data_IF_016765097338
#
_entry.id   IF_016765097338
#
_cell.length_a   1.000
_cell.length_b   1.000
_cell.length_c   1.000
_cell.angle_alpha   90.00
_cell.angle_beta   90.00
_cell.angle_gamma   90.00
#
_symmetry.space_group_name_H-M   'P 1'
#
loop_
_entity.id
_entity.type
_entity.pdbx_description
1 polymer ?
#
# COMPACT_ATOMS: atom_id res chain seq x y z
N UNK A 1 0.76 -1.32 30.74
CA UNK A 1 1.63 0.08 30.23
C UNK A 1 0.33 0.81 29.29
N UNK A 2 -0.11 1.32 29.62
CA UNK A 2 -1.38 2.25 28.58
C UNK A 2 -0.57 3.42 27.88
N UNK A 3 -0.38 3.70 27.01
CA UNK A 3 0.16 4.06 25.79
C UNK A 3 -0.65 5.55 26.69
N UNK A 4 0.24 6.30 26.33
CA UNK A 4 0.02 8.13 26.52
C UNK A 4 -0.90 8.80 25.13
N UNK A 5 -1.59 9.26 25.00
CA UNK A 5 -2.28 9.85 23.58
C UNK A 5 -1.03 10.76 23.02
N UNK A 6 -1.01 10.12 22.15
CA UNK A 6 -0.40 10.78 21.10
C UNK A 6 -0.90 12.03 20.79
N UNK A 7 -0.44 13.25 20.40
CA UNK A 7 -0.97 14.28 19.68
C UNK A 7 -1.62 13.88 18.50
N UNK A 8 -3.38 14.29 18.72
CA UNK A 8 -4.16 14.17 17.60
C UNK A 8 -3.83 14.75 16.21
N UNK A 9 -3.36 16.05 16.35
CA UNK A 9 -3.02 17.06 15.53
C UNK A 9 -1.75 16.34 14.83
N UNK A 10 -0.60 16.03 14.95
CA UNK A 10 0.97 14.95 14.40
C UNK A 10 0.07 14.25 13.78
N UNK A 11 -0.37 12.77 14.49
CA UNK A 11 -1.08 11.47 13.99
C UNK A 11 -2.20 11.93 12.40
N UNK A 12 -2.79 13.25 12.68
CA UNK A 12 -3.49 13.13 11.63
C UNK A 12 -2.31 14.35 10.28
N UNK A 13 -1.23 14.68 10.81
CA UNK A 13 -0.48 15.12 9.69
C UNK A 13 0.28 14.27 8.88
N UNK A 14 0.86 13.36 10.03
CA UNK A 14 1.70 11.43 9.84
C UNK A 14 0.67 10.91 8.58
N UNK A 15 -0.60 10.59 8.80
CA UNK A 15 -1.47 10.09 8.28
C UNK A 15 -1.86 10.45 6.77
N UNK A 16 -1.44 12.11 6.77
CA UNK A 16 -1.88 13.04 5.55
C UNK A 16 -0.99 12.79 4.54
N UNK A 17 0.47 13.10 5.18
CA UNK A 17 1.68 12.73 4.13
C UNK A 17 1.59 11.26 3.72
N UNK A 18 0.94 10.11 4.87
CA UNK A 18 1.23 9.14 4.43
C UNK A 18 0.82 8.91 2.69
N UNK A 19 -1.29 9.77 2.85
CA UNK A 19 -1.87 9.39 1.66
C UNK A 19 -1.46 10.20 0.46
N UNK A 20 -0.69 11.08 1.01
CA UNK A 20 -0.12 12.08 -0.32
C UNK A 20 0.94 11.26 -1.19
N UNK A 21 1.74 10.75 -0.33
CA UNK A 21 2.90 9.72 -1.14
C UNK A 21 2.47 8.78 -1.80
N UNK A 22 1.47 7.68 -1.04
CA UNK A 22 0.49 7.06 -2.02
C UNK A 22 -0.45 7.51 -3.18
N UNK A 23 -0.65 8.87 -3.20
CA UNK A 23 -1.44 9.34 -4.23
C UNK A 23 -0.24 9.43 -5.31
N UNK A 24 1.15 9.89 -5.11
CA UNK A 24 1.91 10.20 -6.16
C UNK A 24 2.25 8.76 -6.72
N UNK A 25 2.40 8.08 -5.58
CA UNK A 25 2.66 6.11 -6.63
C UNK A 25 1.77 6.08 -7.17
N UNK A 26 0.05 6.51 -6.88
CA UNK A 26 -0.77 5.63 -7.72
C UNK A 26 -0.75 6.60 -9.07
N UNK A 27 -0.72 8.05 -8.75
CA UNK A 27 -0.36 8.65 -9.78
C UNK A 27 0.80 7.92 -11.12
N UNK A 28 1.97 7.83 -10.84
CA UNK A 28 2.97 7.39 -11.32
C UNK A 28 2.18 6.06 -11.79
N UNK A 29 1.68 4.89 -11.23
CA UNK A 29 1.16 4.05 -11.82
C UNK A 29 0.17 4.36 -12.78
N UNK A 30 -0.76 5.09 -12.79
CA UNK A 30 -1.60 5.28 -14.32
C UNK A 30 -0.66 6.15 -15.11
N UNK A 31 0.25 6.00 -15.39
CA UNK A 31 0.99 6.82 -16.86
C UNK A 31 1.87 5.84 -16.84
N UNK A 32 2.91 5.07 -16.06
CA UNK A 32 3.53 3.83 -16.29
C UNK A 32 2.58 2.60 -16.99
N UNK A 33 1.38 2.38 -16.14
CA UNK A 33 0.31 1.54 -16.55
C UNK A 33 -0.14 1.76 -17.99
N UNK A 34 -0.76 3.26 -18.43
CA UNK A 34 -1.14 3.24 -19.61
C UNK A 34 0.51 2.99 -20.77
N UNK A 35 1.16 3.43 -20.25
CA UNK A 35 2.42 3.00 -21.12
C UNK A 35 2.63 1.67 -21.67
N UNK A 36 2.49 1.01 -20.60
CA UNK A 36 2.60 -0.52 -20.78
C UNK A 36 1.80 -0.81 -21.66
N UNK A 37 0.00 -0.72 -21.31
CA UNK A 37 -0.54 -1.35 -22.14
C UNK A 37 -0.42 -1.15 -23.52
N UNK A 38 0.00 0.21 -23.90
CA UNK A 38 0.29 0.34 -24.94
C UNK A 38 1.47 -0.31 -25.83
N UNK A 39 2.38 -0.42 -24.86
CA UNK A 39 3.43 -1.75 -25.47
C UNK A 39 3.33 -2.92 -25.28
N UNK A 40 2.02 -3.64 -24.91
CA UNK A 40 1.73 -4.56 -24.45
C UNK A 40 1.75 -5.79 -25.88
N UNK A 41 1.38 -5.33 -27.20
CA UNK A 41 1.31 -6.11 -28.58
C UNK A 41 2.42 -5.57 -29.31
N UNK A 42 3.43 -4.67 -28.74
CA UNK A 42 4.53 -4.25 -29.22
C UNK A 42 5.42 -5.54 -29.83
N UNK A 43 5.40 -6.42 -28.53
CA UNK A 43 6.44 -8.07 -28.75
C UNK A 43 5.97 -8.99 -29.53
N UNK A 44 6.40 -9.78 -29.10
CA UNK A 44 6.06 -11.54 -29.81
C UNK A 44 4.64 -12.12 -29.07
N UNK A 45 4.02 -12.50 -29.94
CA UNK A 45 2.93 -13.47 -29.24
C UNK A 45 3.18 -14.24 -28.18
N UNK A 46 2.02 -14.47 -27.67
CA UNK A 46 0.41 -14.35 -27.78
C UNK A 46 0.29 -12.41 -27.10
N UNK A 47 -0.52 -11.92 -28.23
CA UNK A 47 -1.39 -10.34 -28.50
C UNK A 47 -2.53 -10.72 -27.06
N UNK A 48 -2.37 -9.73 -26.70
CA UNK A 48 -3.43 -9.64 -25.63
C UNK A 48 -4.87 -9.29 -27.26
N UNK A 49 -6.19 -9.40 -26.47
CA UNK A 49 -7.04 -9.42 -27.43
C UNK A 49 -7.66 -7.90 -27.34
N UNK A 50 -8.27 -7.40 -28.43
CA UNK A 50 -8.80 -6.04 -28.08
C UNK A 50 -9.50 -5.61 -26.89
N UNK A 51 -10.39 -6.66 -26.10
CA UNK A 51 -11.10 -6.87 -25.40
C UNK A 51 -10.45 -6.60 -23.97
N UNK A 52 -9.50 -7.24 -23.58
CA UNK A 52 -8.36 -7.29 -23.28
C UNK A 52 -7.66 -5.89 -22.74
N UNK A 53 -7.29 -5.37 -23.95
CA UNK A 53 -6.93 -3.68 -24.18
C UNK A 53 -8.28 -2.90 -23.28
N UNK A 54 -8.97 -3.03 -24.14
CA UNK A 54 -10.57 -2.32 -23.42
C UNK A 54 -10.50 -2.26 -22.05
N UNK A 55 -10.45 -3.52 -21.67
CA UNK A 55 -10.83 -3.58 -19.59
C UNK A 55 -9.36 -3.31 -19.20
N UNK A 56 -8.15 -3.13 -19.79
CA UNK A 56 -7.04 -2.53 -19.48
C UNK A 56 -6.96 -0.96 -19.25
N UNK A 57 -7.39 -0.75 -20.08
CA UNK A 57 -7.26 0.80 -20.54
C UNK A 57 -9.17 1.54 -19.33
N UNK A 58 -9.84 0.80 -19.08
CA UNK A 58 -10.69 0.81 -18.03
C UNK A 58 -10.44 0.89 -16.94
N UNK A 59 -9.82 -0.56 -16.44
CA UNK A 59 -8.88 -0.45 -14.98
C UNK A 59 -8.16 1.26 -14.80
N UNK A 60 -6.86 1.15 -15.87
CA UNK A 60 -6.21 2.43 -15.41
C UNK A 60 -6.95 3.36 -15.23
N UNK A 61 -8.16 3.86 -15.99
CA UNK A 61 -8.83 5.11 -16.26
C UNK A 61 -9.68 5.12 -14.74
N UNK A 62 -10.35 4.12 -14.27
CA UNK A 62 -10.84 3.82 -13.04
C UNK A 62 -9.77 3.60 -11.84
N UNK A 63 -8.23 3.52 -12.20
CA UNK A 63 -7.49 3.81 -11.04
C UNK A 63 -6.88 5.26 -10.82
N UNK A 64 -7.03 5.96 -12.05
CA UNK A 64 -6.82 7.34 -11.82
C UNK A 64 -7.95 7.99 -11.56
N UNK A 65 -9.09 7.73 -11.91
CA UNK A 65 -10.38 8.16 -11.33
C UNK A 65 -10.73 8.29 -9.66
N UNK A 66 -10.54 6.70 -8.96
CA UNK A 66 -10.29 6.25 -8.12
C UNK A 66 -9.16 7.39 -7.32
N UNK A 67 -7.90 7.66 -7.87
CA UNK A 67 -6.98 8.16 -6.85
C UNK A 67 -7.51 9.76 -7.01
N UNK A 68 -8.19 10.12 -8.30
CA UNK A 68 -8.17 11.44 -8.11
C UNK A 68 -9.24 11.77 -6.93
N UNK A 69 -10.34 10.79 -6.81
CA UNK A 69 -11.14 10.77 -5.95
C UNK A 69 -10.63 10.95 -4.51
N UNK A 70 -10.01 10.22 -4.42
CA UNK A 70 -9.03 10.00 -2.79
C UNK A 70 -8.38 11.07 -2.45
N UNK A 71 -7.83 12.10 -3.59
CA UNK A 71 -7.34 12.97 -3.31
C UNK A 71 -8.40 14.24 -3.08
N UNK A 72 -9.34 14.27 -3.69
CA UNK A 72 -10.48 15.45 -3.12
C UNK A 72 -10.75 15.24 -1.79
N UNK A 73 -11.61 14.16 -1.89
CA UNK A 73 -11.52 13.50 -0.20
C UNK A 73 -10.52 14.05 1.06
N UNK A 74 -9.45 13.48 0.70
CA UNK A 74 -7.97 13.88 1.28
C UNK A 74 -7.63 15.43 1.95
N UNK A 75 -8.06 15.98 0.88
CA UNK A 75 -7.95 17.36 0.84
C UNK A 75 -9.40 18.15 1.83
N UNK A 76 -10.40 17.24 2.19
CA UNK A 76 -11.54 18.05 2.83
C UNK A 76 -11.39 17.26 3.83
N UNK A 77 -10.61 16.31 4.18
CA UNK A 77 -10.47 15.20 5.39
C UNK A 77 -9.68 15.95 6.89
N UNK A 78 -10.61 16.18 7.62
CA UNK A 78 -10.08 16.95 9.14
C UNK A 78 -10.27 16.47 10.33
N UNK A 79 -10.34 15.15 10.15
CA UNK A 79 -10.44 13.94 11.31
C UNK A 79 -9.84 12.53 10.76
N UNK A 80 -9.20 12.12 12.04
CA UNK A 80 -8.23 10.75 11.81
C UNK A 80 -9.10 9.44 11.43
N UNK A 81 -10.10 9.39 11.86
CA UNK A 81 -11.15 8.37 11.98
C UNK A 81 -11.58 8.41 10.18
N UNK A 82 -11.79 9.37 9.80
CA UNK A 82 -12.10 9.77 8.02
C UNK A 82 -10.78 9.14 7.24
N UNK A 83 -9.88 10.30 7.78
CA UNK A 83 -8.41 9.44 7.38
C UNK A 83 -7.97 8.04 6.92
N UNK A 84 -8.52 6.69 8.14
CA UNK A 84 -7.78 6.14 8.31
C UNK A 84 -8.97 4.90 7.69
N UNK A 85 -10.39 5.71 7.60
CA UNK A 85 -11.55 4.67 6.82
C UNK A 85 -11.40 5.04 5.56
N UNK A 86 -10.72 6.09 4.41
CA UNK A 86 -10.42 6.60 3.35
C UNK A 86 -9.08 5.72 3.29
N UNK A 87 -8.17 5.49 3.84
CA UNK A 87 -7.08 4.63 3.52
C UNK A 87 -7.62 3.10 3.50
N UNK A 88 -8.39 2.50 4.30
CA UNK A 88 -8.59 1.42 3.95
C UNK A 88 -9.36 1.10 2.58
N UNK A 89 -10.14 2.22 2.18
CA UNK A 89 -10.97 2.14 1.59
C UNK A 89 -9.85 1.62 0.07
N UNK A 90 -9.02 2.61 0.09
CA UNK A 90 -8.37 3.19 -1.06
C UNK A 90 -7.75 1.82 -1.11
N UNK A 91 -6.70 1.50 -0.21
CA UNK A 91 -5.99 -0.25 0.09
C UNK A 91 -6.91 -0.81 -0.81
N UNK A 92 -8.46 -1.62 -0.09
CA UNK A 92 -8.99 -2.62 -1.01
C UNK A 92 -9.05 -2.14 -1.90
N UNK A 93 -9.42 -0.96 -2.70
CA UNK A 93 -9.78 -0.44 -4.17
C UNK A 93 -8.26 -0.58 -4.91
N UNK A 94 -7.42 -0.34 -4.88
CA UNK A 94 -5.71 -0.93 -5.11
C UNK A 94 -6.19 -2.58 -5.16
N UNK A 95 -6.24 -3.18 -4.45
CA UNK A 95 -6.21 -4.88 -4.46
C UNK A 95 -6.85 -5.71 -5.33
N UNK A 96 -8.51 -4.39 -5.18
CA UNK A 96 -9.34 -4.79 -6.56
C UNK A 96 -8.70 -4.40 -8.00
N UNK A 97 -8.16 -3.32 -8.21
CA UNK A 97 -7.60 -3.11 -9.55
C UNK A 97 -6.32 -4.00 -9.91
N UNK A 98 -5.33 -3.97 -8.85
CA UNK A 98 -4.56 -5.26 -9.31
C UNK A 98 -4.63 -6.26 -9.22
N UNK A 99 -5.71 -7.54 -8.56
CA UNK A 99 -5.89 -8.49 -9.03
C UNK A 99 -6.76 -8.39 -10.29
N UNK A 100 -7.67 -7.47 -10.69
CA UNK A 100 -8.11 -7.34 -11.79
C UNK A 100 -6.98 -7.61 -12.94
N UNK A 101 -5.75 -6.96 -12.98
CA UNK A 101 -5.27 -6.86 -13.91
C UNK A 101 -4.22 -8.15 -13.80
N UNK A 102 -4.26 -8.73 -12.84
CA UNK A 102 -3.58 -10.03 -12.60
C UNK A 102 -4.34 -11.12 -13.52
N UNK A 103 -5.53 -11.12 -13.36
CA UNK A 103 -6.80 -12.02 -14.02
C UNK A 103 -7.17 -11.91 -15.65
N UNK A 104 -6.86 -10.26 -15.93
CA UNK A 104 -6.96 -10.18 -17.75
C UNK A 104 -5.65 -10.82 -18.28
N UNK A 105 -4.71 -10.13 -17.47
CA UNK A 105 -3.93 -10.95 -18.21
C UNK A 105 -3.38 -12.29 -18.22
N UNK A 106 -4.00 -12.68 -17.35
CA UNK A 106 -3.93 -14.47 -17.78
C UNK A 106 -4.47 -15.40 -18.90
N UNK A 107 -4.63 -14.54 -19.70
CA UNK A 107 -4.62 -15.21 -21.29
C UNK A 107 -3.43 -15.62 -21.19
N UNK A 108 -2.36 -15.31 -21.17
CA UNK A 108 -0.67 -15.81 -21.42
C UNK A 108 -0.46 -16.29 -19.83
N UNK A 109 -0.42 -17.80 -19.88
CA UNK A 109 0.12 -18.69 -18.63
C UNK A 109 1.66 -18.24 -18.55
N UNK A 110 2.59 -17.99 -19.52
CA UNK A 110 3.97 -17.39 -19.14
C UNK A 110 4.14 -16.11 -18.89
N UNK A 111 2.80 -15.10 -18.92
CA UNK A 111 3.20 -13.55 -18.43
C UNK A 111 3.27 -13.39 -17.32
N UNK A 112 4.21 -12.44 -16.95
CA UNK A 112 4.84 -12.08 -15.93
C UNK A 112 4.29 -10.59 -15.19
N UNK A 113 2.86 -10.08 -15.44
CA UNK A 113 2.02 -9.22 -15.02
C UNK A 113 1.15 -9.27 -13.90
N UNK A 114 1.57 -10.64 -13.43
CA UNK A 114 1.00 -11.16 -11.91
C UNK A 114 2.11 -10.53 -10.91
N UNK A 115 3.63 -9.83 -11.25
CA UNK A 115 4.52 -9.08 -10.60
C UNK A 115 3.90 -7.81 -9.69
N UNK A 116 2.85 -7.44 -10.20
CA UNK A 116 2.28 -6.31 -10.02
C UNK A 116 1.56 -6.23 -8.22
N UNK A 117 1.39 -7.72 -8.20
CA UNK A 117 0.24 -7.67 -7.03
C UNK A 117 1.25 -7.71 -5.60
N UNK A 118 2.67 -7.55 -5.18
CA UNK A 118 3.80 -7.48 -4.74
C UNK A 118 3.87 -6.04 -4.40
N UNK A 119 2.50 -5.00 -4.82
CA UNK A 119 2.37 -3.86 -4.39
C UNK A 119 1.65 -3.71 -3.24
N UNK A 120 0.85 -5.09 -3.48
CA UNK A 120 -0.22 -4.97 -1.94
C UNK A 120 0.71 -5.16 -0.56
N UNK A 121 1.32 -6.11 -0.41
CA UNK A 121 2.21 -6.36 0.51
C UNK A 121 2.99 -5.33 1.45
N UNK A 122 3.18 -4.34 -0.09
CA UNK A 122 4.02 -2.96 0.79
C UNK A 122 3.18 -2.14 1.04
N UNK A 123 2.25 -1.77 0.48
CA UNK A 123 0.87 -1.00 0.45
C UNK A 123 0.06 -1.06 2.04
N UNK A 124 0.27 -2.25 2.13
CA UNK A 124 -0.26 -2.78 3.30
C UNK A 124 0.70 -2.68 4.66
N UNK A 125 2.07 -3.05 4.24
CA UNK A 125 3.38 -2.62 5.22
C UNK A 125 3.12 -1.25 5.94
N UNK A 126 3.18 -0.32 4.28
CA UNK A 126 3.31 1.21 5.12
C UNK A 126 1.79 1.79 5.99
N UNK A 127 0.82 1.22 5.08
CA UNK A 127 -0.94 1.61 6.18
C UNK A 127 -0.90 0.78 7.59
N UNK A 128 -0.61 -0.26 7.92
CA UNK A 128 -0.93 -1.60 9.10
C UNK A 128 0.12 -2.07 9.28
N UNK A 129 1.68 -1.67 8.86
CA UNK A 129 2.36 -2.37 9.47
C UNK A 129 2.85 -4.48 9.13
N UNK A 130 3.17 -4.95 9.79
CA UNK A 130 3.24 -6.56 9.46
C UNK A 130 1.77 -6.51 9.21
N UNK A 131 0.91 -6.36 10.04
CA UNK A 131 -0.67 -6.83 9.99
C UNK A 131 -0.96 -6.78 8.39
N UNK A 132 -0.68 -5.75 7.91
CA UNK A 132 -1.72 -4.86 6.75
C UNK A 132 -0.68 -6.02 5.49
N UNK A 133 0.66 -6.33 6.08
CA UNK A 133 1.83 -6.73 4.86
C UNK A 133 1.38 -8.54 4.90
N UNK A 134 0.75 -9.01 5.81
CA UNK A 134 0.44 -10.74 6.22
C UNK A 134 -1.20 -10.63 5.61
N UNK A 135 -1.85 -9.63 6.06
CA UNK A 135 -3.03 -9.99 5.13
C UNK A 135 -3.30 -9.58 3.64
N UNK A 136 -2.18 -9.18 2.97
CA UNK A 136 -2.07 -8.77 1.87
C UNK A 136 -1.67 -10.16 0.96
N UNK A 137 -0.73 -11.01 1.83
CA UNK A 137 -0.22 -12.25 1.64
C UNK A 137 -1.28 -13.55 1.49
N UNK A 138 -2.41 -13.53 2.34
CA UNK A 138 -3.38 -14.16 2.41
C UNK A 138 -4.48 -14.58 1.26
N UNK A 139 -4.47 -12.57 1.01
CA UNK A 139 -5.15 -12.30 -0.38
C UNK A 139 -4.55 -13.19 -1.39
N UNK A 140 -3.39 -12.43 -1.88
CA UNK A 140 -2.45 -13.13 -2.61
C UNK A 140 -2.78 -14.91 -2.95
N UNK A 141 -2.34 -15.35 -1.78
CA UNK A 141 -2.63 -16.91 -1.56
C UNK A 141 -3.70 -17.45 -2.18
N UNK A 142 -4.88 -16.73 -1.37
CA UNK A 142 -6.21 -17.16 -2.01
C UNK A 142 -6.24 -16.90 -3.52
N UNK A 143 -6.28 -15.95 -4.19
CA UNK A 143 -5.70 -15.06 -5.32
C UNK A 143 -5.08 -16.10 -6.20
N UNK A 144 -3.93 -17.19 -5.96
CA UNK A 144 -3.29 -17.08 -6.64
C UNK A 144 -3.40 -18.58 -7.03
N UNK A 145 -4.06 -19.30 -5.49
CA UNK A 145 -4.51 -20.51 -6.02
C UNK A 145 -6.11 -20.87 -7.25
N UNK A 146 -6.86 -19.72 -7.20
CA UNK A 146 -7.97 -19.34 -7.52
C UNK A 146 -7.49 -19.07 -9.36
N UNK A 147 -6.17 -18.48 -9.59
CA UNK A 147 -5.88 -18.16 -10.57
C UNK A 147 -5.15 -19.03 -11.40
N UNK A 148 -4.34 -19.91 -10.95
CA UNK A 148 -3.78 -20.98 -11.11
C UNK A 148 -5.10 -22.50 -11.36
N UNK A 149 -5.31 -22.15 -10.81
CA UNK A 149 -6.67 -23.42 -11.25
C UNK A 149 -7.59 -22.93 -12.09
N UNK A 150 -7.82 -21.80 -12.48
CA UNK A 150 -8.46 -21.47 -13.81
C UNK A 150 -7.66 -21.18 -14.75
N UNK A 151 -6.32 -21.01 -14.61
CA UNK A 151 -5.22 -21.49 -15.59
C UNK A 151 -5.04 -22.84 -16.15
N UNK A 152 -4.72 -24.00 -14.89
CA UNK A 152 -5.19 -25.31 -15.18
C UNK A 152 -6.15 -25.59 -15.84
N UNK A 153 -7.63 -25.32 -16.05
CA UNK A 153 -8.67 -25.33 -16.16
C UNK A 153 -8.97 -24.78 -17.84
N UNK A 154 -8.70 -23.65 -18.02
CA UNK A 154 -8.86 -22.81 -19.50
C UNK A 154 -7.83 -23.54 -20.41
N UNK A 155 -6.53 -23.81 -19.76
CA UNK A 155 -5.02 -24.40 -21.09
C UNK A 155 -5.07 -25.93 -20.52
N UNK A 156 -6.04 -26.79 -19.95
CA UNK A 156 -6.02 -28.51 -19.59
C UNK A 156 -4.96 -28.93 -20.66
N UNK A 157 -5.35 -29.21 -21.50
CA UNK A 157 -4.39 -29.56 -22.51
C UNK A 157 -2.94 -29.35 -22.67
N UNK A 158 -2.38 -28.41 -22.13
CA UNK A 158 -0.92 -27.76 -21.81
C UNK A 158 -0.61 -27.22 -21.07
N UNK A 159 -1.42 -26.94 -20.06
CA UNK A 159 -1.02 -26.71 -18.38
C UNK A 159 -1.46 -27.03 -17.64
N UNK A 160 -1.06 -28.33 -16.44
CA UNK A 160 -1.44 -28.38 -15.56
C UNK A 160 -1.37 -27.61 -14.34
N UNK A 161 -2.24 -27.80 -12.81
CA UNK A 161 -2.26 -26.87 -11.77
C UNK A 161 -0.69 -27.28 -11.14
N UNK A 162 -0.22 -25.94 -11.58
CA UNK A 162 1.83 -26.07 -10.85
C UNK A 162 1.24 -25.32 -9.41
N UNK A 163 1.79 -26.63 -8.43
CA UNK A 163 1.95 -25.84 -6.98
C UNK A 163 3.04 -25.02 -7.00
N UNK A 164 4.15 -25.52 -7.56
CA UNK A 164 4.94 -24.86 -7.51
C UNK A 164 5.17 -23.37 -7.79
N UNK A 165 4.50 -23.12 -8.76
CA UNK A 165 4.11 -21.96 -9.57
C UNK A 165 3.77 -21.22 -8.41
N UNK A 166 2.53 -21.19 -7.45
CA UNK A 166 1.27 -20.56 -6.21
C UNK A 166 2.45 -20.52 -5.26
N UNK A 167 3.59 -21.53 -5.02
CA UNK A 167 4.93 -21.33 -3.75
C UNK A 167 5.70 -20.42 -4.30
N UNK A 168 6.07 -20.40 -5.27
CA UNK A 168 7.09 -19.67 -5.39
C UNK A 168 6.57 -18.29 -5.49
N UNK A 169 5.47 -17.67 -5.99
CA UNK A 169 4.91 -16.30 -6.06
C UNK A 169 4.87 -15.82 -5.52
N UNK A 170 3.76 -16.57 -4.05
CA UNK A 170 3.37 -16.37 -2.34
C UNK A 170 4.64 -16.53 -1.59
N UNK A 171 5.72 -17.38 -1.64
CA UNK A 171 6.88 -17.41 -1.31
C UNK A 171 7.95 -16.20 -1.04
N UNK A 172 7.65 -15.29 -2.17
CA UNK A 172 8.20 -14.61 -2.63
C UNK A 172 7.45 -13.08 -1.90
N UNK A 173 6.56 -12.96 -2.13
CA UNK A 173 5.24 -12.37 -1.91
C UNK A 173 5.20 -12.02 0.21
N UNK A 174 5.46 -13.30 0.64
CA UNK A 174 5.46 -13.28 2.33
C UNK A 174 7.36 -12.60 2.72
N UNK A 175 8.08 -12.78 1.42
CA UNK A 175 9.31 -12.25 2.12
C UNK A 175 9.48 -10.87 1.99
N UNK A 176 8.40 -10.16 0.86
CA UNK A 176 8.35 -8.77 0.80
C UNK A 176 7.41 -8.37 2.09
N UNK A 177 6.35 -8.54 2.03
CA UNK A 177 5.69 -8.42 3.06
C UNK A 177 6.18 -8.77 4.70
N UNK A 178 7.23 -9.51 5.18
CA UNK A 178 8.09 -10.08 6.61
C UNK A 178 8.69 -8.46 6.49
N UNK A 179 9.77 -8.10 5.55
CA UNK A 179 10.96 -7.32 5.22
C UNK A 179 10.15 -5.77 5.16
N UNK A 180 9.15 -5.58 4.73
CA UNK A 180 8.45 -4.20 4.67
C UNK A 180 7.93 -4.32 5.89
N UNK A 181 6.97 -5.07 6.68
CA UNK A 181 6.53 -5.09 7.46
C UNK A 181 7.28 -4.90 8.56
N UNK A 182 8.59 -5.75 8.87
CA UNK A 182 9.33 -5.39 10.06
C UNK A 182 9.81 -3.75 10.17
N UNK A 183 10.53 -3.47 8.64
CA UNK A 183 10.44 -1.77 8.51
C UNK A 183 9.76 -1.21 8.65
N UNK A 184 8.82 -1.22 8.24
CA UNK A 184 7.83 -0.10 8.86
C UNK A 184 7.08 -0.37 10.32
N UNK A 185 6.92 -1.36 11.10
CA UNK A 185 6.84 -1.66 12.41
C UNK A 185 8.10 -1.02 13.22
N UNK A 186 9.49 -0.93 12.45
CA UNK A 186 10.77 -0.60 13.45
C UNK A 186 10.81 1.05 13.12
N UNK A 187 10.17 1.73 12.32
CA UNK A 187 10.35 2.73 12.39
C UNK A 187 8.85 3.75 13.05
N UNK A 188 8.36 2.87 12.93
CA UNK A 188 7.09 3.42 13.93
C UNK A 188 7.64 3.45 14.83
N UNK A 189 7.86 2.27 15.88
CA UNK A 189 8.45 2.20 17.21
C UNK A 189 9.59 3.42 17.53
N UNK A 190 10.49 3.78 16.22
CA UNK A 190 11.59 4.32 16.34
C UNK A 190 11.23 5.72 16.59
N UNK A 191 10.52 6.30 15.80
CA UNK A 191 9.57 7.73 15.28
C UNK A 191 8.49 8.11 16.78
N UNK A 192 8.00 6.22 17.51
CA UNK A 192 7.20 6.72 18.80
C UNK A 192 8.31 7.41 19.88
N UNK A 193 9.71 6.35 19.72
CA UNK A 193 10.61 6.60 21.04
C UNK A 193 11.26 8.40 21.44
N UNK A 194 11.73 8.20 20.12
CA UNK A 194 11.91 9.89 19.62
C UNK A 194 11.04 10.82 19.75
N UNK A 195 9.37 10.94 19.37
CA UNK A 195 8.65 11.69 19.93
C UNK A 195 8.65 11.76 21.42
N UNK A 196 9.09 10.68 21.87
CA UNK A 196 9.22 10.89 23.61
C UNK A 196 10.50 11.20 24.37
N UNK A 197 11.27 11.30 23.59
CA UNK A 197 12.24 11.79 24.00
C UNK A 197 12.14 13.64 23.94
N UNK A 198 11.85 14.13 22.96
CA UNK A 198 11.49 15.44 22.55
C UNK A 198 10.54 15.72 23.52
N UNK A 199 9.33 15.07 23.50
CA UNK A 199 8.52 15.93 24.76
C UNK A 199 9.08 16.04 26.61
N UNK A 200 10.06 14.84 26.85
CA UNK A 200 10.42 14.92 27.83
C UNK A 200 11.91 16.38 27.87
N UNK A 201 12.60 16.35 26.24
CA UNK A 201 13.69 17.27 26.68
C UNK A 201 12.39 19.03 27.15
N UNK A 202 11.64 18.52 25.96
CA UNK A 202 10.35 20.30 26.18
C UNK A 202 10.29 20.43 27.53
N UNK A 203 9.85 19.39 28.11
CA UNK A 203 9.46 19.37 29.58
C UNK A 203 10.54 19.85 30.50
N UNK A 204 11.71 19.20 30.12
CA UNK A 204 12.70 19.66 31.26
C UNK A 204 12.89 21.36 30.79
N UNK A 205 13.25 21.82 29.43
CA UNK A 205 13.77 23.23 29.34
C UNK A 205 12.55 23.95 29.56
N UNK A 206 10.61 23.81 29.81
CA UNK A 206 9.86 24.44 30.04
C UNK A 206 10.23 24.48 31.49
N UNK A 207 10.39 23.67 32.22
CA UNK A 207 10.91 23.34 34.01
C UNK A 207 12.07 24.68 34.31
N UNK A 208 13.13 24.58 33.58
CA UNK A 208 13.71 25.05 33.68
C UNK A 208 13.75 27.09 33.38
N UNK A 209 12.81 27.03 32.54
CA UNK A 209 12.37 28.14 32.00
C UNK A 209 11.69 29.06 33.36
N UNK A 210 10.61 28.31 33.78
CA UNK A 210 9.73 28.66 34.97
C UNK A 210 10.62 28.93 35.66
N UNK A 211 11.97 28.09 36.76
CA UNK A 211 12.47 28.29 37.68
C UNK A 211 13.54 29.31 37.74
N UNK A 212 13.69 29.86 36.34
CA UNK A 212 14.32 31.16 36.59
C UNK A 212 13.51 32.40 36.28
N UNK A 213 12.49 32.09 35.79
CA UNK A 213 11.64 32.95 35.97
C UNK A 213 10.80 33.41 37.62
N UNK A 214 11.18 32.23 37.99
CA UNK A 214 10.41 32.50 39.67
C UNK A 214 11.74 33.13 40.48
N UNK A 215 12.96 32.71 40.38
CA UNK A 215 14.09 33.43 40.81
C UNK A 215 14.84 34.94 40.33
N UNK A 216 14.43 35.09 38.70
CA UNK A 216 14.18 36.54 38.40
C UNK A 216 13.25 37.68 39.63
N UNK A 217 12.12 36.76 39.38
CA UNK A 217 10.87 37.92 40.50
C UNK A 217 11.42 37.92 41.87
N UNK A 218 12.33 36.85 42.28
CA UNK A 218 12.25 37.12 43.67
C UNK A 218 13.75 38.28 44.12
N UNK A 219 14.41 38.28 42.80
CA UNK A 219 15.51 39.53 43.27
C UNK A 219 15.33 40.53 42.94
N UNK A 220 14.00 41.16 42.82
CA UNK A 220 13.12 42.52 42.76
C UNK A 220 12.37 42.65 43.75
#
# INVERSE_FOLDING_TARGET
>A
MRATPTDPAREIEQARRLELGLILVRTFSVFLGFYLILETNAGPPPHASDSVLALSYALIGLLGGGNLMVYVIWRRAGTLGTLQKLGLAAFLFDAIIIFSFAWIYSYDPKGSTWVIVYILPLEGALRYQLEGALASVALTLANEIAREQYLANRFAARYPFLWANVAFRVGIDLIIALVAGFMSRSLAKEAARAAEEARRAEQVARREMTARRELAAFNT
#
